data_IF_031776381104
#
_entry.id   IF_031776381104
#
_cell.length_a   1.000
_cell.length_b   1.000
_cell.length_c   1.000
_cell.angle_alpha   90.00
_cell.angle_beta   90.00
_cell.angle_gamma   90.00
#
_symmetry.space_group_name_H-M   'P 1'
#
loop_
_entity.id
_entity.type
_entity.pdbx_description
1 polymer ?
#
# COMPACT_ATOMS: atom_id res chain seq x y z
N UNK A 1 -8.64 -7.01 28.21
CA UNK A 1 -7.16 -7.60 28.51
C UNK A 1 -6.06 -6.85 28.01
N UNK A 2 -4.60 -6.97 28.32
CA UNK A 2 -3.61 -6.74 27.54
C UNK A 2 -3.25 -7.84 26.11
N UNK A 3 -3.15 -7.65 25.18
CA UNK A 3 -2.19 -8.42 24.66
C UNK A 3 -0.66 -8.41 24.33
N UNK A 4 0.01 -9.63 24.18
CA UNK A 4 1.26 -9.76 23.60
C UNK A 4 1.47 -9.89 22.40
N UNK A 5 1.62 -9.23 21.20
CA UNK A 5 1.64 -9.30 19.79
C UNK A 5 2.80 -9.62 19.16
N UNK A 6 2.93 -10.70 18.53
CA UNK A 6 3.88 -10.93 17.72
C UNK A 6 3.96 -10.07 16.13
N UNK A 7 4.15 -9.70 15.30
CA UNK A 7 4.24 -9.43 14.33
C UNK A 7 5.86 -9.82 13.39
N UNK A 8 5.22 -10.06 12.06
CA UNK A 8 6.67 -10.74 11.37
C UNK A 8 6.37 -10.45 9.72
N UNK A 9 7.46 -10.01 9.45
CA UNK A 9 7.82 -9.39 8.01
C UNK A 9 8.82 -9.77 7.64
N UNK A 10 9.23 -10.10 5.75
CA UNK A 10 10.27 -9.96 5.92
C UNK A 10 10.54 -8.52 5.02
N UNK A 11 10.62 -7.51 5.29
CA UNK A 11 10.70 -6.60 5.17
C UNK A 11 11.98 -5.27 5.87
N UNK A 12 12.94 -4.67 5.33
CA UNK A 12 13.54 -4.01 5.97
C UNK A 12 13.34 -3.29 7.11
N UNK A 13 14.02 -3.01 8.71
CA UNK A 13 13.54 -2.38 9.84
C UNK A 13 13.26 -0.71 9.50
N UNK A 14 13.37 -0.42 7.92
CA UNK A 14 13.04 1.24 7.78
C UNK A 14 11.86 1.86 7.94
N UNK A 15 11.14 2.81 8.68
CA UNK A 15 10.06 3.27 9.14
C UNK A 15 9.31 3.92 7.66
N UNK A 16 10.42 4.33 7.10
CA UNK A 16 10.22 5.26 5.84
C UNK A 16 9.58 4.76 4.71
N UNK A 17 9.49 3.18 4.72
CA UNK A 17 9.34 2.39 3.66
C UNK A 17 7.80 1.84 3.88
N UNK A 18 6.92 2.12 2.77
CA UNK A 18 5.47 1.50 3.08
C UNK A 18 5.25 0.18 3.94
N UNK A 19 5.40 -0.79 3.76
CA UNK A 19 5.55 -2.19 4.59
C UNK A 19 5.94 -1.69 5.39
N UNK A 20 7.62 -1.65 6.15
CA UNK A 20 7.49 -1.43 7.47
C UNK A 20 7.06 -0.27 7.94
N UNK A 21 6.68 0.76 7.56
CA UNK A 21 5.49 1.60 7.99
C UNK A 21 4.59 1.17 8.84
N UNK A 22 3.55 0.53 8.37
CA UNK A 22 2.39 0.02 8.66
C UNK A 22 2.83 -0.91 10.13
N UNK A 23 4.10 -1.68 9.87
CA UNK A 23 3.90 -2.19 11.74
C UNK A 23 4.27 -1.23 12.44
N UNK A 24 5.19 -0.15 12.40
CA UNK A 24 5.53 0.59 13.47
C UNK A 24 4.47 1.24 14.11
N UNK A 25 3.02 1.93 12.58
CA UNK A 25 2.52 2.48 12.94
C UNK A 25 1.25 1.52 14.01
N UNK A 26 0.81 0.49 13.74
CA UNK A 26 0.18 -0.76 13.87
C UNK A 26 0.88 -1.18 15.66
N UNK A 27 2.17 -0.85 15.84
CA UNK A 27 3.37 -0.75 17.32
C UNK A 27 2.68 -0.02 17.79
N UNK A 28 2.79 1.40 17.41
CA UNK A 28 2.73 2.46 18.01
C UNK A 28 1.38 3.12 18.71
N UNK A 29 0.60 2.43 17.92
CA UNK A 29 -1.07 2.24 18.21
C UNK A 29 -1.66 1.25 19.40
N UNK A 30 -0.66 0.11 18.82
CA UNK A 30 -1.06 -1.24 19.76
C UNK A 30 -0.51 -0.95 21.38
N UNK A 31 0.56 0.22 21.45
CA UNK A 31 1.52 0.58 22.68
C UNK A 31 0.25 1.70 23.10
N UNK A 32 -0.15 2.69 22.59
CA UNK A 32 -1.26 3.65 23.35
C UNK A 32 -2.23 2.78 24.23
N UNK A 33 -2.68 1.58 23.09
CA UNK A 33 -3.67 0.56 23.60
C UNK A 33 -3.91 -0.01 24.97
N UNK A 34 -2.30 0.03 25.21
CA UNK A 34 -1.70 -0.95 26.33
C UNK A 34 -1.53 -2.45 26.00
N UNK A 35 -1.22 -2.39 25.08
CA UNK A 35 -0.57 -3.80 24.51
C UNK A 35 0.94 -4.13 24.26
N UNK A 36 1.40 -5.03 23.90
CA UNK A 36 2.57 -5.14 23.98
C UNK A 36 2.50 -5.63 21.87
N UNK A 37 3.50 -5.20 21.68
CA UNK A 37 3.70 -5.40 20.48
C UNK A 37 5.22 -5.87 20.05
N UNK A 38 5.81 -7.07 19.71
CA UNK A 38 7.10 -7.27 19.39
C UNK A 38 7.03 -7.03 17.45
N UNK A 39 8.22 -7.06 16.78
CA UNK A 39 8.51 -7.03 15.42
C UNK A 39 9.69 -7.80 15.28
N UNK A 40 9.72 -8.81 14.20
CA UNK A 40 10.39 -9.32 13.63
C UNK A 40 10.75 -8.92 11.83
N UNK A 41 11.95 -8.08 11.79
CA UNK A 41 11.77 -7.60 10.69
C UNK A 41 13.05 -8.83 9.77
N UNK A 42 12.97 -8.21 8.50
CA UNK A 42 13.65 -8.60 7.88
C UNK A 42 15.35 -9.41 8.06
N UNK A 43 16.10 -8.31 9.02
CA UNK A 43 17.45 -8.77 9.16
C UNK A 43 17.65 -9.49 10.29
N UNK A 44 16.69 -9.85 10.86
CA UNK A 44 16.00 -11.07 11.93
C UNK A 44 15.93 -12.55 11.21
N UNK A 45 15.09 -12.57 10.23
CA UNK A 45 14.88 -13.14 9.21
C UNK A 45 16.18 -13.85 8.46
N UNK A 46 17.15 -12.82 8.29
CA UNK A 46 18.32 -13.29 7.52
C UNK A 46 18.27 -13.21 6.10
N UNK A 47 19.05 -12.50 5.41
CA UNK A 47 18.93 -12.77 4.08
C UNK A 47 19.88 -13.57 3.54
N UNK A 48 19.44 -14.63 2.50
CA UNK A 48 20.43 -15.60 2.06
C UNK A 48 21.55 -15.31 0.43
N UNK A 49 22.86 -15.28 0.54
CA UNK A 49 22.90 -14.92 -0.28
C UNK A 49 22.73 -14.74 -2.08
N UNK A 50 21.82 -15.95 -2.11
CA UNK A 50 21.35 -15.58 -3.36
C UNK A 50 19.69 -15.79 -3.36
N UNK A 51 19.64 -14.52 -4.33
CA UNK A 51 17.90 -14.08 -3.71
C UNK A 51 17.12 -14.70 -4.19
N UNK A 52 17.43 -15.62 -5.42
CA UNK A 52 16.66 -16.53 -5.75
C UNK A 52 16.28 -17.23 -5.04
N UNK A 53 17.20 -17.80 -4.04
CA UNK A 53 16.97 -19.38 -3.46
C UNK A 53 16.44 -18.86 -2.01
N UNK A 54 16.89 -17.16 -1.67
CA UNK A 54 16.31 -16.67 -0.60
C UNK A 54 14.66 -16.73 -0.62
N UNK A 55 14.26 -16.35 -1.82
CA UNK A 55 12.52 -16.61 -1.46
C UNK A 55 12.37 -17.59 -1.26
N UNK A 56 12.67 -19.17 -1.81
CA UNK A 56 12.11 -19.99 -1.23
C UNK A 56 12.18 -20.32 0.16
N UNK A 57 12.65 -20.05 0.79
CA UNK A 57 13.79 -20.53 2.11
C UNK A 57 13.45 -19.31 3.42
N UNK A 58 13.14 -18.00 2.63
CA UNK A 58 12.57 -17.18 3.81
C UNK A 58 11.39 -17.39 4.88
N UNK A 59 10.46 -18.16 4.12
CA UNK A 59 9.37 -18.70 5.14
C UNK A 59 9.73 -19.72 6.24
N UNK A 60 10.62 -20.64 6.18
CA UNK A 60 11.50 -21.29 6.53
C UNK A 60 12.05 -20.57 8.18
N UNK A 61 12.91 -19.65 7.38
CA UNK A 61 13.72 -18.44 8.39
C UNK A 61 12.88 -18.11 9.36
N UNK A 62 11.69 -17.54 8.82
CA UNK A 62 11.06 -16.81 9.16
C UNK A 62 10.41 -17.63 10.35
N UNK A 63 9.88 -18.49 10.09
CA UNK A 63 9.42 -20.01 11.30
C UNK A 63 10.60 -20.25 12.19
N UNK A 64 11.40 -20.31 11.86
CA UNK A 64 12.85 -20.19 12.81
C UNK A 64 12.93 -19.36 13.79
N UNK A 65 12.91 -17.90 13.37
CA UNK A 65 12.61 -16.86 14.00
C UNK A 65 11.97 -16.99 14.94
N UNK A 66 10.29 -17.19 14.53
CA UNK A 66 9.00 -16.74 15.24
C UNK A 66 9.37 -18.00 16.24
N UNK A 67 10.03 -19.20 16.16
CA UNK A 67 9.88 -20.44 17.36
C UNK A 67 11.13 -20.06 18.12
N UNK A 68 12.13 -19.08 17.80
CA UNK A 68 12.38 -18.36 18.98
C UNK A 68 12.35 -17.56 20.19
N UNK A 69 11.50 -16.48 19.27
CA UNK A 69 10.49 -15.76 19.81
C UNK A 69 9.50 -16.36 20.81
N UNK A 70 8.80 -17.17 20.38
CA UNK A 70 7.89 -17.95 21.16
C UNK A 70 8.19 -18.71 22.67
N UNK A 71 9.73 -19.59 22.40
CA UNK A 71 10.46 -19.94 23.24
C UNK A 71 11.08 -19.28 24.44
N UNK A 72 11.13 -17.41 23.86
CA UNK A 72 11.57 -16.82 24.96
C UNK A 72 10.64 -16.01 25.55
N UNK A 73 9.19 -15.71 24.97
CA UNK A 73 8.39 -15.25 25.33
C UNK A 73 7.02 -15.62 25.46
N UNK A 74 5.87 -15.39 25.90
CA UNK A 74 4.39 -15.94 25.90
C UNK A 74 4.14 -14.68 24.96
N UNK A 75 3.58 -14.98 23.50
CA UNK A 75 2.86 -14.68 23.04
C UNK A 75 1.53 -14.72 23.06
N UNK A 76 -0.01 -14.18 22.65
CA UNK A 76 -1.28 -14.37 22.23
C UNK A 76 -1.74 -14.14 20.96
N UNK A 77 -1.40 -14.11 20.09
CA UNK A 77 -1.37 -13.94 18.38
C UNK A 77 -0.34 -13.40 17.81
N UNK A 78 0.02 -14.42 16.82
CA UNK A 78 1.42 -14.18 15.98
C UNK A 78 0.43 -13.65 14.61
N UNK A 79 1.07 -12.28 13.83
CA UNK A 79 0.09 -11.70 12.93
C UNK A 79 1.61 -11.64 12.05
N UNK A 80 1.41 -12.53 10.90
CA UNK A 80 2.48 -12.98 10.05
C UNK A 80 2.13 -12.63 8.65
N UNK A 81 3.21 -11.48 8.14
CA UNK A 81 3.23 -11.35 6.96
C UNK A 81 3.40 -12.05 5.68
N UNK A 82 2.22 -12.40 4.85
CA UNK A 82 2.41 -13.30 3.47
C UNK A 82 2.88 -14.67 3.31
N UNK A 83 4.02 -14.55 2.70
CA UNK A 83 4.31 -16.10 2.82
C UNK A 83 4.90 -16.66 4.15
N UNK A 84 5.75 -15.48 4.43
CA UNK A 84 6.15 -16.05 5.86
C UNK A 84 5.42 -16.73 7.09
N UNK A 85 4.17 -17.06 7.09
CA UNK A 85 3.72 -17.44 7.54
C UNK A 85 3.26 -18.85 7.23
N UNK A 86 4.20 -19.66 6.27
CA UNK A 86 3.98 -20.59 5.72
C UNK A 86 4.44 -22.02 6.43
N UNK A 87 5.65 -21.86 7.00
CA UNK A 87 6.18 -23.06 8.13
C UNK A 87 5.50 -22.87 9.38
N UNK A 88 5.17 -21.91 9.64
CA UNK A 88 4.64 -21.86 10.84
C UNK A 88 2.87 -22.48 11.32
N UNK A 89 2.46 -22.25 10.21
CA UNK A 89 1.03 -22.59 9.64
C UNK A 89 1.20 -24.06 9.63
N UNK A 90 1.98 -24.94 8.89
CA UNK A 90 2.41 -26.13 9.02
C UNK A 90 2.99 -26.68 10.13
N UNK A 91 3.42 -26.24 11.43
CA UNK A 91 3.95 -26.75 13.10
C UNK A 91 2.53 -26.23 13.21
N UNK A 92 1.96 -25.71 13.13
CA UNK A 92 0.49 -25.45 13.78
C UNK A 92 -0.33 -26.67 13.75
N UNK A 93 -0.13 -27.09 12.14
CA UNK A 93 -1.31 -27.97 11.72
C UNK A 93 -0.95 -29.56 12.32
N UNK A 94 0.68 -29.63 12.67
CA UNK A 94 1.22 -30.80 13.44
C UNK A 94 0.84 -30.62 14.58
N UNK A 95 0.34 -29.90 15.08
CA UNK A 95 0.30 -29.66 16.85
C UNK A 95 1.53 -28.82 17.75
N UNK A 96 2.32 -28.26 16.83
CA UNK A 96 2.67 -27.07 17.63
C UNK A 96 2.12 -25.69 17.87
N UNK A 97 2.29 -25.02 18.55
CA UNK A 97 1.66 -23.75 18.86
C UNK A 97 -0.07 -23.55 18.55
N UNK A 98 -0.98 -24.23 18.53
CA UNK A 98 -2.00 -24.95 18.71
C UNK A 98 -3.22 -23.24 19.39
N UNK A 99 -2.76 -23.68 20.57
CA UNK A 99 -3.49 -22.15 21.46
C UNK A 99 -3.02 -20.35 21.28
N UNK A 100 -2.19 -20.20 20.08
CA UNK A 100 -1.95 -19.27 19.88
C UNK A 100 -2.25 -19.20 18.42
N UNK A 101 -3.00 -17.76 18.09
CA UNK A 101 -3.52 -18.09 16.38
C UNK A 101 -2.47 -17.53 15.84
N UNK A 102 -2.80 -18.04 14.11
CA UNK A 102 -2.08 -17.20 13.25
C UNK A 102 -2.79 -16.41 12.59
N UNK A 103 -2.65 -14.95 12.57
CA UNK A 103 -3.22 -14.43 11.26
C UNK A 103 -2.09 -14.30 10.37
N UNK A 104 -2.56 -14.52 8.65
CA UNK A 104 -1.88 -14.43 7.77
C UNK A 104 -2.51 -12.92 7.44
N UNK A 105 -0.83 -11.77 7.70
CA UNK A 105 -1.39 -10.40 6.57
C UNK A 105 -1.03 -10.48 5.80
N UNK A 106 -2.29 -9.58 4.36
CA UNK A 106 -1.13 -9.06 3.49
C UNK A 106 -1.14 -7.72 3.30
N UNK A 107 -0.23 -6.91 2.50
CA UNK A 107 -0.01 -6.00 2.01
C UNK A 107 -0.24 -5.15 1.19
N UNK A 108 -1.02 -6.24 0.16
CA UNK A 108 -1.41 -6.44 -0.98
C UNK A 108 -1.12 -7.52 -1.69
N UNK A 109 -1.98 -8.46 -2.36
CA UNK A 109 -2.01 -9.60 -2.93
C UNK A 109 -0.53 -9.94 -4.01
N UNK A 110 0.19 -10.55 -4.21
CA UNK A 110 1.40 -10.78 -4.96
C UNK A 110 0.62 -11.40 -5.60
N UNK A 111 -0.14 -12.38 -6.00
CA UNK A 111 -0.79 -12.66 -7.35
C UNK A 111 -1.41 -11.82 -8.44
N UNK A 112 -2.07 -10.56 -7.41
CA UNK A 112 -2.67 -9.49 -8.39
C UNK A 112 -1.51 -8.81 -9.40
N UNK A 113 -0.05 -8.34 -8.02
CA UNK A 113 0.98 -7.74 -8.61
C UNK A 113 1.53 -8.69 -10.31
N UNK A 114 1.80 -9.78 -9.68
CA UNK A 114 1.89 -10.80 -10.74
C UNK A 114 1.47 -11.05 -11.62
N UNK A 115 -0.16 -10.87 -11.69
CA UNK A 115 -0.86 -10.96 -13.29
C UNK A 115 -0.76 -9.46 -14.15
N UNK A 116 -0.46 -8.79 -13.42
CA UNK A 116 -0.31 -7.16 -13.51
C UNK A 116 1.18 -7.07 -14.73
N UNK A 117 2.16 -7.89 -13.94
CA UNK A 117 3.22 -8.23 -14.38
C UNK A 117 3.16 -9.18 -15.72
N UNK A 118 2.58 -9.60 -15.42
CA UNK A 118 2.48 -10.64 -16.78
C UNK A 118 1.34 -9.71 -18.06
N UNK A 119 0.48 -9.14 -17.58
CA UNK A 119 -0.30 -8.26 -18.38
C UNK A 119 0.48 -7.37 -19.74
N UNK A 120 1.58 -7.08 -18.51
CA UNK A 120 3.04 -5.76 -19.27
C UNK A 120 3.91 -6.40 -20.01
N UNK A 121 4.35 -7.78 -19.47
CA UNK A 121 5.22 -8.03 -20.72
C UNK A 121 4.06 -8.56 -22.17
N UNK A 122 3.03 -9.73 -21.74
CA UNK A 122 2.62 -9.86 -22.96
C UNK A 122 2.11 -8.39 -23.86
N UNK A 123 2.02 -6.92 -23.35
CA UNK A 123 1.72 -5.91 -24.24
C UNK A 123 2.73 -5.46 -24.63
N UNK A 124 4.02 -6.31 -24.53
CA UNK A 124 5.40 -5.62 -24.73
C UNK A 124 5.95 -4.97 -24.34
N UNK A 125 5.28 -3.85 -22.90
CA UNK A 125 5.82 -2.97 -22.36
C UNK A 125 7.09 -3.06 -21.38
N UNK A 126 7.30 -5.15 -21.01
CA UNK A 126 8.34 -5.21 -20.32
C UNK A 126 8.68 -6.63 -20.93
N UNK A 127 9.85 -6.78 -20.59
CA UNK A 127 10.51 -8.02 -20.97
C UNK A 127 10.85 -8.61 -19.41
N UNK A 128 10.15 -9.90 -19.25
CA UNK A 128 10.36 -10.75 -18.03
C UNK A 128 11.23 -12.00 -18.15
N UNK A 129 12.35 -12.23 -17.69
CA UNK A 129 12.51 -14.02 -18.25
C UNK A 129 11.73 -14.75 -17.40
N UNK A 130 12.22 -15.95 -17.96
CA UNK A 130 11.42 -17.58 -17.52
C UNK A 130 11.14 -18.07 -16.21
N UNK A 131 12.31 -16.95 -15.00
CA UNK A 131 12.19 -17.50 -14.02
C UNK A 131 11.33 -16.68 -13.48
N UNK A 132 10.84 -15.51 -13.81
CA UNK A 132 9.81 -14.98 -13.33
C UNK A 132 8.47 -15.41 -13.70
N UNK A 133 8.45 -15.71 -14.66
CA UNK A 133 6.98 -16.31 -15.16
C UNK A 133 6.67 -18.09 -14.72
N UNK A 134 7.76 -18.52 -14.79
CA UNK A 134 7.73 -20.22 -14.09
C UNK A 134 8.05 -20.60 -12.56
N UNK A 135 9.14 -19.78 -12.57
CA UNK A 135 9.66 -19.83 -11.57
C UNK A 135 8.94 -19.33 -9.76
N UNK A 136 8.38 -17.94 -10.47
CA UNK A 136 8.18 -17.05 -8.87
C UNK A 136 6.67 -17.42 -9.05
N UNK A 137 6.09 -18.06 -10.02
CA UNK A 137 4.17 -18.90 -9.62
C UNK A 137 4.65 -19.84 -8.65
N UNK A 138 5.38 -20.82 -9.27
CA UNK A 138 5.83 -22.36 -8.52
C UNK A 138 5.76 -22.31 -7.23
N UNK A 139 7.12 -21.42 -6.39
CA UNK A 139 7.19 -21.09 -5.78
C UNK A 139 7.10 -19.62 -4.33
N UNK A 140 7.08 -18.68 -4.61
CA UNK A 140 6.34 -17.59 -3.97
C UNK A 140 5.13 -17.70 -4.13
N UNK A 141 4.39 -17.58 -5.47
CA UNK A 141 2.80 -17.29 -5.01
C UNK A 141 2.26 -19.12 -4.23
N UNK A 142 2.70 -19.43 -4.72
CA UNK A 142 2.61 -21.04 -4.08
C UNK A 142 2.55 -20.53 -2.71
N UNK A 143 3.66 -20.45 -2.21
CA UNK A 143 4.21 -20.25 -0.70
C UNK A 143 2.61 -18.93 0.48
N UNK A 144 2.83 -18.08 -0.74
CA UNK A 144 1.82 -16.97 -0.35
C UNK A 144 0.09 -17.37 0.21
N UNK A 145 -0.15 -18.18 -1.22
CA UNK A 145 -1.71 -19.03 -1.07
C UNK A 145 -1.82 -19.89 -0.24
N UNK A 146 -0.54 -21.08 0.16
CA UNK A 146 -0.22 -21.96 1.15
C UNK A 146 -0.51 -21.57 2.95
N UNK A 147 0.06 -20.07 2.91
CA UNK A 147 0.50 -19.66 4.89
C UNK A 147 -1.30 -19.08 4.59
N UNK A 148 -1.89 -18.13 3.38
CA UNK A 148 -3.26 -17.62 3.72
C UNK A 148 -4.26 -18.99 4.18
N UNK A 149 -3.86 -20.38 3.11
CA UNK A 149 -4.76 -21.61 3.89
C UNK A 149 -4.76 -22.20 4.92
N UNK A 150 -3.27 -22.04 5.23
CA UNK A 150 -2.75 -22.06 6.64
C UNK A 150 -3.15 -21.60 7.89
N UNK A 151 -3.07 -20.30 7.89
CA UNK A 151 -3.55 -19.75 8.46
C UNK A 151 -5.10 -19.76 9.81
N UNK A 152 -4.85 -19.09 10.59
CA UNK A 152 -6.39 -19.26 11.26
C UNK A 152 -7.40 -18.22 10.76
N UNK A 153 -6.94 -16.59 10.43
CA UNK A 153 -7.67 -16.10 9.96
C UNK A 153 -6.46 -15.06 8.85
N UNK A 154 -6.97 -14.74 7.59
CA UNK A 154 -6.71 -13.85 6.62
C UNK A 154 -6.82 -12.67 6.79
N UNK A 155 -5.96 -11.24 7.00
CA UNK A 155 -6.25 -9.87 6.87
C UNK A 155 -5.70 -9.49 5.78
N UNK A 156 -6.85 -8.83 4.86
CA UNK A 156 -6.19 -8.10 3.57
C UNK A 156 -6.96 -6.84 4.03
N UNK A 157 -6.46 -6.06 3.27
CA UNK A 157 -6.37 -4.76 2.67
C UNK A 157 -7.89 -3.86 2.43
N UNK A 158 -8.19 -4.50 1.12
CA UNK A 158 -9.48 -4.25 0.31
C UNK A 158 -10.43 -5.19 -0.03
N UNK A 159 -11.58 -4.62 -0.17
CA UNK A 159 -12.67 -5.74 -0.96
C UNK A 159 -11.86 -6.17 -1.87
N UNK A 160 -11.80 -5.89 -3.21
CA UNK A 160 -10.72 -6.88 -4.21
C UNK A 160 -9.97 -7.95 -4.33
N UNK A 161 -9.38 -7.60 -3.01
CA UNK A 161 -8.04 -8.95 -2.57
C UNK A 161 -9.26 -9.77 -1.45
N UNK A 162 -10.25 -9.38 -1.33
CA UNK A 162 -11.14 -10.59 -0.37
C UNK A 162 -11.79 -11.34 -1.76
N UNK A 163 -12.42 -10.39 -2.09
CA UNK A 163 -13.07 -11.43 -3.44
C UNK A 163 -11.89 -12.36 -4.32
N UNK A 164 -10.67 -11.60 -4.22
CA UNK A 164 -10.01 -13.02 -5.06
C UNK A 164 -9.70 -14.12 -4.39
N UNK A 165 -9.47 -13.92 -2.83
CA UNK A 165 -9.59 -14.75 -2.00
C UNK A 165 -10.45 -15.97 -1.75
N UNK A 166 -11.67 -15.53 -2.06
CA UNK A 166 -13.08 -16.10 -2.16
C UNK A 166 -13.11 -16.80 -3.07
N UNK A 167 -12.62 -16.38 -4.26
CA UNK A 167 -12.66 -16.96 -5.56
C UNK A 167 -11.86 -18.32 -5.66
N UNK A 168 -11.03 -18.16 -4.95
CA UNK A 168 -9.60 -19.28 -5.09
C UNK A 168 -10.05 -20.18 -3.82
N UNK A 169 -11.18 -19.77 -2.91
CA UNK A 169 -10.91 -20.85 -1.76
C UNK A 169 -10.48 -20.97 -0.92
N UNK A 170 -9.06 -19.84 -0.41
CA UNK A 170 -8.07 -19.64 0.01
C UNK A 170 -9.05 -20.29 1.57
N UNK A 171 -9.47 -19.56 1.66
CA UNK A 171 -10.62 -19.58 2.86
C UNK A 171 -12.03 -19.40 3.21
N UNK A 172 -12.75 -19.62 4.27
CA UNK A 172 -14.22 -19.07 4.11
C UNK A 172 -14.18 -17.69 4.47
N UNK A 173 -15.61 -17.32 4.24
CA UNK A 173 -15.97 -15.75 3.95
C UNK A 173 -15.51 -15.35 5.49
N UNK A 174 -15.92 -16.14 6.60
CA UNK A 174 -16.06 -15.77 7.76
C UNK A 174 -14.67 -15.66 8.53
N UNK A 175 -13.80 -16.47 7.84
CA UNK A 175 -11.87 -16.22 8.18
C UNK A 175 -11.76 -15.39 7.96
N UNK A 176 -11.80 -14.47 6.47
CA UNK A 176 -11.45 -13.34 5.64
C UNK A 176 -11.88 -11.86 6.78
N UNK A 177 -10.84 -11.05 7.15
CA UNK A 177 -11.11 -9.51 7.54
C UNK A 177 -10.58 -8.62 6.27
N UNK A 178 -11.07 -7.70 6.71
CA UNK A 178 -10.96 -6.56 5.65
C UNK A 178 -10.41 -5.09 6.57
N UNK A 179 -8.90 -4.80 6.78
CA UNK A 179 -9.08 -3.95 7.39
C UNK A 179 -7.80 -2.91 6.89
N UNK A 180 -8.58 -2.18 6.38
CA UNK A 180 -7.76 -0.83 5.70
C UNK A 180 -6.72 -0.28 6.35
N UNK A 181 -5.68 0.31 5.69
CA UNK A 181 -4.65 1.32 6.44
C UNK A 181 -5.53 2.56 7.22
N UNK A 182 -4.62 3.22 7.63
CA UNK A 182 -5.22 4.75 8.34
C UNK A 182 -3.98 5.87 7.55
N UNK A 183 -4.29 7.06 8.11
CA UNK A 183 -3.44 8.22 8.06
C UNK A 183 -3.30 8.53 9.47
N UNK A 184 -1.89 8.89 9.96
CA UNK A 184 -1.08 9.50 11.02
C UNK A 184 -2.06 10.21 11.36
N UNK A 185 -2.48 10.95 12.97
CA UNK A 185 -3.18 11.71 13.56
C UNK A 185 -2.20 13.16 13.05
N UNK A 186 -1.29 13.32 12.67
CA UNK A 186 -0.62 14.71 11.84
C UNK A 186 -1.43 15.17 10.57
N UNK A 187 -2.06 13.98 10.07
CA UNK A 187 -2.78 14.19 8.82
C UNK A 187 -4.21 14.58 9.41
N UNK A 188 -4.67 14.65 10.52
CA UNK A 188 -5.93 14.59 11.04
C UNK A 188 -6.05 16.07 11.68
N UNK A 189 -6.03 17.15 10.25
CA UNK A 189 -6.10 18.56 10.86
C UNK A 189 -7.12 18.99 12.48
N UNK A 190 -6.65 20.00 12.57
CA UNK A 190 -7.50 20.44 13.93
C UNK A 190 -9.09 20.95 13.51
N UNK A 191 -10.07 20.75 14.17
CA UNK A 191 -11.33 21.28 14.34
C UNK A 191 -11.15 22.72 14.09
N UNK A 192 -11.79 22.98 12.78
CA UNK A 192 -11.91 24.31 12.79
C UNK A 192 -10.30 24.84 11.38
N UNK A 193 -9.54 23.48 11.06
CA UNK A 193 -9.10 23.93 9.52
C UNK A 193 -9.78 24.29 8.72
N UNK A 194 -10.25 25.45 8.19
CA UNK A 194 -10.52 25.83 7.08
C UNK A 194 -9.95 25.63 5.32
N UNK A 195 -8.86 24.77 5.74
CA UNK A 195 -7.77 24.66 4.54
C UNK A 195 -7.64 25.43 3.88
N UNK A 196 -7.50 26.74 4.14
CA UNK A 196 -7.66 28.04 3.06
C UNK A 196 -5.69 28.06 2.84
N UNK A 197 -5.26 27.17 2.60
CA UNK A 197 -4.15 27.52 2.24
C UNK A 197 -4.44 27.73 0.62
N UNK A 198 -3.05 28.07 0.21
CA UNK A 198 -3.28 29.15 -0.83
C UNK A 198 -2.60 27.83 -1.88
N UNK A 199 -3.68 27.11 -2.55
CA UNK A 199 -3.24 26.13 -3.78
C UNK A 199 -2.82 26.54 -5.10
N UNK A 200 -2.01 26.28 -5.99
CA UNK A 200 -1.56 26.50 -7.13
C UNK A 200 -0.30 25.85 -7.90
N UNK A 201 0.17 25.22 -7.24
CA UNK A 201 1.75 24.32 -7.32
C UNK A 201 1.32 23.72 -8.50
N UNK A 202 0.17 23.18 -8.95
CA UNK A 202 -0.12 22.59 -10.43
C UNK A 202 -0.06 20.78 -9.84
N UNK A 203 0.22 20.13 -10.48
CA UNK A 203 -0.37 18.60 -10.42
C UNK A 203 0.96 17.87 -9.58
N UNK A 204 0.72 17.11 -8.94
CA UNK A 204 1.35 16.20 -7.44
C UNK A 204 1.55 14.99 -8.41
N UNK A 205 2.58 14.09 -8.27
CA UNK A 205 2.66 12.42 -8.26
C UNK A 205 3.76 12.42 -6.75
N UNK A 206 2.97 11.41 -6.27
CA UNK A 206 3.76 10.93 -4.93
C UNK A 206 3.87 10.03 -5.35
N UNK A 207 5.24 9.10 -4.65
CA UNK A 207 5.90 8.03 -4.82
C UNK A 207 7.45 7.44 -5.60
N UNK A 208 7.84 6.24 -5.14
CA UNK A 208 8.49 5.89 -6.32
C UNK A 208 8.76 6.01 -7.65
N UNK A 209 9.49 6.63 -8.45
CA UNK A 209 9.76 6.42 -9.65
C UNK A 209 9.81 4.39 -10.39
N UNK A 210 8.65 3.85 -10.42
CA UNK A 210 8.55 2.70 -11.09
C UNK A 210 7.37 2.72 -11.87
N UNK A 211 7.50 1.57 -12.67
CA UNK A 211 6.52 1.22 -13.76
C UNK A 211 4.90 1.12 -12.98
N UNK A 212 5.35 0.53 -12.08
CA UNK A 212 3.97 -0.31 -11.07
C UNK A 212 3.08 1.03 -10.73
N UNK A 213 3.75 2.05 -10.62
CA UNK A 213 2.77 3.13 -10.23
C UNK A 213 2.12 4.20 -11.44
N UNK A 214 2.31 3.53 -12.37
CA UNK A 214 2.03 4.16 -13.42
C UNK A 214 2.85 5.56 -14.20
N UNK A 215 3.68 5.34 -13.77
CA UNK A 215 4.96 6.57 -14.74
C UNK A 215 4.85 6.67 -16.36
N UNK A 216 4.95 5.50 -16.55
CA UNK A 216 4.69 5.96 -18.49
C UNK A 216 3.42 6.46 -18.82
N UNK A 217 2.69 6.47 -18.32
CA UNK A 217 1.11 6.80 -18.47
C UNK A 217 1.39 8.51 -17.79
N UNK A 218 1.75 8.26 -17.05
CA UNK A 218 1.75 10.15 -16.11
C UNK A 218 2.95 10.96 -17.06
N UNK A 219 3.95 10.25 -17.61
CA UNK A 219 4.85 11.06 -18.30
C UNK A 219 3.96 11.45 -19.41
N UNK A 220 3.42 9.78 -20.28
CA UNK A 220 2.91 10.45 -21.55
C UNK A 220 1.69 11.47 -21.66
N UNK A 221 0.99 11.75 -20.62
CA UNK A 221 -0.31 12.44 -19.88
C UNK A 221 -0.12 13.67 -19.72
N UNK A 222 1.09 13.90 -19.14
CA UNK A 222 1.74 15.48 -18.46
C UNK A 222 2.28 15.88 -20.18
N UNK A 223 3.33 15.49 -21.14
CA UNK A 223 3.59 15.39 -22.43
C UNK A 223 2.13 16.18 -23.41
N UNK A 224 1.30 15.02 -23.83
CA UNK A 224 -0.01 15.96 -24.12
C UNK A 224 -0.69 16.84 -23.81
N UNK A 225 -0.66 17.05 -22.39
CA UNK A 225 -1.28 18.37 -21.54
C UNK A 225 -0.39 19.56 -22.21
N UNK A 226 0.79 19.68 -22.22
CA UNK A 226 2.01 20.33 -22.91
C UNK A 226 1.62 20.63 -24.39
N UNK A 227 1.59 19.59 -25.44
CA UNK A 227 1.15 19.15 -26.93
C UNK A 227 -0.38 20.23 -27.01
N UNK A 228 -0.80 20.27 -25.73
CA UNK A 228 -1.96 20.85 -25.84
C UNK A 228 -2.31 22.27 -25.79
N UNK A 229 -0.61 23.06 -25.20
CA UNK A 229 -0.71 24.27 -24.99
C UNK A 229 -0.93 24.35 -23.22
N UNK A 230 -1.26 23.58 -22.37
CA UNK A 230 -1.65 23.21 -20.98
C UNK A 230 0.07 23.73 -20.47
N UNK A 231 -0.04 24.54 -19.38
CA UNK A 231 1.52 25.09 -19.03
C UNK A 231 1.23 24.90 -17.50
N UNK A 232 0.59 23.43 -17.26
CA UNK A 232 0.72 22.95 -16.01
C UNK A 232 2.26 22.69 -15.45
N UNK A 233 2.42 22.77 -13.96
CA UNK A 233 3.55 22.35 -13.04
C UNK A 233 3.59 20.66 -13.24
N UNK A 234 4.41 20.21 -12.63
CA UNK A 234 4.40 18.35 -12.16
C UNK A 234 5.40 18.71 -11.27
N UNK A 235 4.53 18.12 -10.02
CA UNK A 235 5.71 18.12 -8.83
C UNK A 235 5.79 16.54 -8.91
N UNK A 236 6.87 15.69 -8.71
CA UNK A 236 7.62 14.26 -8.48
C UNK A 236 8.15 14.20 -7.14
N UNK A 237 7.03 14.11 -6.17
CA UNK A 237 7.64 13.81 -4.63
C UNK A 237 8.05 12.40 -4.22
N UNK A 238 9.35 12.48 -4.36
CA UNK A 238 9.41 11.12 -3.26
C UNK A 238 10.10 9.84 -4.26
N UNK A 239 10.86 10.12 -5.74
CA UNK A 239 10.86 9.05 -6.50
C UNK A 239 11.82 7.69 -6.02
N UNK A 240 13.11 8.26 -5.07
CA UNK A 240 13.66 7.13 -4.61
C UNK A 240 14.57 7.12 -5.97
N UNK A 241 15.35 7.80 -7.10
CA UNK A 241 16.13 8.16 -8.03
C UNK A 241 16.31 9.10 -8.04
N UNK A 242 17.77 9.50 -8.92
CA UNK A 242 17.96 10.65 -8.96
C UNK A 242 17.31 11.84 -9.72
N UNK A 243 17.59 12.98 -9.74
CA UNK A 243 16.28 13.96 -10.10
C UNK A 243 16.74 13.86 -11.81
N UNK A 244 18.02 13.38 -12.45
CA UNK A 244 17.78 13.36 -14.16
C UNK A 244 17.58 12.51 -14.66
N UNK A 245 17.13 10.81 -13.82
CA UNK A 245 16.44 9.69 -14.37
C UNK A 245 14.97 10.04 -14.37
N UNK A 246 14.81 11.06 -13.48
CA UNK A 246 12.93 11.17 -13.27
C UNK A 246 13.13 12.22 -14.58
N UNK A 247 13.72 14.05 -14.80
CA UNK A 247 13.80 14.27 -15.93
C UNK A 247 13.99 13.64 -17.77
N UNK A 248 14.52 12.37 -17.29
CA UNK A 248 14.81 12.23 -18.88
C UNK A 248 14.32 11.19 -19.68
N UNK A 249 13.24 10.73 -18.67
CA UNK A 249 11.83 10.41 -19.27
C UNK A 249 10.83 11.36 -19.71
N UNK A 250 11.24 12.86 -19.86
CA UNK A 250 10.39 13.76 -20.36
C UNK A 250 11.03 14.39 -21.54
N UNK A 251 10.32 14.76 -22.49
CA UNK A 251 11.21 15.47 -23.48
C UNK A 251 11.52 17.25 -22.88
N UNK A 252 12.51 17.14 -23.88
CA UNK A 252 13.06 18.62 -23.39
C UNK A 252 12.12 20.06 -22.92
N UNK A 253 11.09 19.91 -23.89
CA UNK A 253 10.72 21.15 -23.66
C UNK A 253 9.53 21.28 -22.36
N UNK A 254 9.63 20.24 -22.40
CA UNK A 254 8.26 19.67 -20.49
C UNK A 254 8.95 19.44 -19.49
N UNK A 255 10.39 19.31 -19.73
CA UNK A 255 11.35 19.16 -18.99
C UNK A 255 11.11 20.42 -17.49
N UNK A 256 11.11 21.45 -18.45
CA UNK A 256 11.32 22.59 -17.37
C UNK A 256 10.17 22.86 -16.62
N UNK A 257 8.88 22.32 -16.59
CA UNK A 257 7.62 22.10 -15.73
C UNK A 257 7.57 21.02 -14.96
N UNK A 258 9.05 19.87 -14.61
CA UNK A 258 8.87 18.96 -14.21
C UNK A 258 9.63 19.95 -12.97
N UNK A 259 8.94 19.53 -11.20
CA UNK A 259 9.96 19.73 -9.89
C UNK A 259 10.15 18.20 -9.37
N UNK A 260 11.24 17.59 -9.21
CA UNK A 260 11.83 16.80 -8.19
C UNK A 260 11.92 17.02 -6.91
N UNK A 261 11.10 16.77 -6.27
CA UNK A 261 11.59 16.51 -4.62
C UNK A 261 11.91 15.32 -4.51
N UNK A 262 13.15 14.83 -3.31
CA UNK A 262 13.34 13.86 -3.06
C UNK A 262 12.08 13.50 -1.71
N UNK A 263 12.68 12.31 -1.34
CA UNK A 263 11.86 12.03 0.02
C UNK A 263 12.03 12.82 0.98
N UNK A 264 10.97 13.65 1.77
CA UNK A 264 11.10 14.67 3.22
C UNK A 264 10.41 13.73 3.90
N UNK A 265 10.48 14.61 5.05
CA UNK A 265 10.14 14.66 6.31
C UNK A 265 8.13 14.52 6.04
N UNK A 266 7.59 14.36 6.84
CA UNK A 266 6.11 13.55 7.07
C UNK A 266 5.21 15.33 6.87
N UNK A 267 6.13 15.86 7.85
CA UNK A 267 5.19 17.10 7.84
C UNK A 267 5.22 18.35 7.21
N UNK A 268 6.46 17.84 6.05
CA UNK A 268 6.35 18.75 4.90
C UNK A 268 5.90 18.07 3.46
N UNK A 269 5.54 16.53 3.44
CA UNK A 269 4.51 16.04 2.50
C UNK A 269 3.16 16.62 2.94
N UNK A 270 3.02 16.43 4.16
CA UNK A 270 1.94 17.40 4.59
C UNK A 270 1.47 18.50 3.75
N UNK A 271 2.80 19.60 3.70
CA UNK A 271 2.30 20.59 3.03
C UNK A 271 2.37 20.44 1.86
N UNK A 272 3.21 19.62 1.07
CA UNK A 272 3.47 19.61 -0.37
C UNK A 272 1.72 19.08 -0.87
N UNK A 273 1.39 18.26 -0.27
CA UNK A 273 -0.09 17.79 -0.05
C UNK A 273 -0.87 19.60 -0.44
N UNK A 274 -0.86 20.06 0.36
CA UNK A 274 -2.05 21.07 0.72
C UNK A 274 -1.56 22.60 -0.66
N UNK A 275 0.02 21.99 -0.90
CA UNK A 275 0.32 23.45 -1.61
C UNK A 275 -0.41 23.46 -3.08
N UNK A 276 -0.83 21.93 -3.40
CA UNK A 276 -0.86 21.43 -4.73
C UNK A 276 -2.18 21.29 -5.37
N UNK A 277 -2.63 21.32 -6.31
CA UNK A 277 -4.16 21.69 -6.93
C UNK A 277 -4.88 20.08 -7.56
N UNK A 278 -3.85 19.00 -7.46
CA UNK A 278 -4.43 17.71 -7.87
C UNK A 278 -3.34 16.55 -7.80
N UNK A 279 -3.68 15.37 -7.56
CA UNK A 279 -3.00 14.57 -7.19
C UNK A 279 -3.09 13.52 -8.73
N UNK A 280 -2.31 13.43 -9.27
CA UNK A 280 -2.09 12.11 -10.20
C UNK A 280 -1.82 11.19 -10.18
N UNK A 281 -2.79 10.32 -9.50
CA UNK A 281 -2.01 8.59 -9.13
C UNK A 281 -2.76 7.61 -9.71
N UNK A 282 -2.00 7.15 -10.96
CA UNK A 282 -2.52 6.09 -11.71
C UNK A 282 -1.76 5.13 -11.61
N UNK A 283 -1.24 4.00 -10.28
CA UNK A 283 -0.98 3.44 -10.52
C UNK A 283 -1.31 2.21 -11.85
N UNK A 284 -0.62 1.16 -11.97
CA UNK A 284 -1.15 -0.21 -12.74
C UNK A 284 -1.60 -1.27 -11.60
N UNK A 285 -1.25 -1.42 -10.48
CA UNK A 285 -1.35 -2.25 -9.06
C UNK A 285 -0.91 -1.75 -7.92
N UNK A 286 -1.48 -1.62 -7.13
CA UNK A 286 -1.31 -1.49 -5.42
C UNK A 286 -1.93 -2.17 -4.26
N UNK A 287 -1.09 -2.25 -3.47
CA UNK A 287 -1.65 -2.90 -1.99
C UNK A 287 -2.82 -1.83 -1.27
N UNK A 288 -2.42 -1.01 -1.53
CA UNK A 288 -3.45 -0.07 -0.58
C UNK A 288 -3.56 1.41 -1.36
N UNK A 289 -2.64 1.89 -1.03
CA UNK A 289 -2.22 3.40 -1.84
C UNK A 289 -2.41 4.24 -0.25
N UNK A 290 -1.79 4.14 0.17
CA UNK A 290 -1.37 5.35 1.50
C UNK A 290 -1.59 6.92 0.50
N UNK A 291 -0.54 6.88 -0.52
CA UNK A 291 -0.53 8.15 -1.12
C UNK A 291 -1.94 8.90 -1.18
N UNK A 292 -3.08 7.77 -2.02
CA UNK A 292 -4.40 8.31 -1.80
C UNK A 292 -4.97 9.09 -1.24
N UNK A 293 -5.16 7.99 0.37
CA UNK A 293 -5.74 8.25 0.83
C UNK A 293 -5.02 9.84 2.16
N UNK A 294 -3.81 9.90 2.17
CA UNK A 294 -3.07 10.99 2.39
C UNK A 294 -3.44 12.13 1.90
N UNK A 295 -3.68 12.08 0.64
CA UNK A 295 -4.02 13.12 -0.40
C UNK A 295 -5.39 13.56 -0.12
N UNK A 296 -6.31 12.75 0.32
CA UNK A 296 -7.71 12.55 0.09
C UNK A 296 -8.23 13.46 1.92
N UNK A 297 -7.12 12.87 2.60
CA UNK A 297 -6.94 13.59 4.20
C UNK A 297 -6.57 15.04 3.93
N UNK A 298 -5.86 15.74 3.21
CA UNK A 298 -5.58 17.29 2.90
C UNK A 298 -6.47 17.44 2.03
N UNK A 299 -7.67 17.11 1.63
CA UNK A 299 -8.30 17.87 0.84
C UNK A 299 -7.95 18.02 -0.81
N UNK A 300 -6.78 17.23 -0.95
CA UNK A 300 -6.14 17.40 -2.79
C UNK A 300 -6.76 16.36 -3.00
N UNK A 301 -7.96 16.64 -4.05
CA UNK A 301 -8.65 15.43 -4.78
C UNK A 301 -7.00 14.77 -5.92
N UNK A 302 -8.19 13.51 -6.15
CA UNK A 302 -7.37 12.82 -7.36
C UNK A 302 -7.64 12.99 -8.69
N UNK A 303 -6.90 12.03 -10.00
CA UNK A 303 -7.17 11.34 -10.69
C UNK A 303 -6.39 9.94 -10.48
N UNK A 304 -7.28 9.01 -10.28
CA UNK A 304 -6.91 7.89 -9.50
C UNK A 304 -7.21 6.70 -10.84
N UNK A 305 -6.54 5.54 -10.93
CA UNK A 305 -6.66 4.05 -11.29
C UNK A 305 -7.51 3.61 -10.24
N UNK A 306 -8.25 2.45 -10.78
CA UNK A 306 -9.04 2.03 -9.33
C UNK A 306 -8.96 0.62 -9.21
N UNK A 307 -7.46 1.12 -8.23
CA UNK A 307 -6.68 -0.19 -8.06
C UNK A 307 -6.75 0.32 -6.25
N UNK A 308 -6.12 -0.99 -5.54
CA UNK A 308 -5.91 -0.82 -4.14
C UNK A 308 -6.93 0.03 -3.28
N UNK A 309 -7.25 1.12 -2.57
CA UNK A 309 -8.13 1.77 -1.79
C UNK A 309 -8.56 2.36 -2.62
N UNK A 310 -8.60 2.66 -4.18
CA UNK A 310 -9.23 4.06 -4.57
C UNK A 310 -11.03 3.36 -4.77
N UNK A 311 -10.94 1.80 -4.68
CA UNK A 311 -12.53 1.68 -5.34
C UNK A 311 -13.55 1.67 -3.97
N UNK A 312 -12.89 1.67 -2.97
CA UNK A 312 -13.49 2.02 -1.46
C UNK A 312 -13.66 3.64 -1.34
N UNK A 313 -12.71 3.97 -1.36
CA UNK A 313 -12.63 5.46 -0.78
C UNK A 313 -13.48 6.67 -1.81
N UNK A 314 -12.86 6.75 -3.53
CA UNK A 314 -12.97 6.82 -4.17
C UNK A 314 -14.68 7.08 -4.84
N UNK A 315 -15.44 8.55 -4.92
CA UNK A 315 -16.88 8.20 -5.09
C UNK A 315 -16.77 9.04 -6.48
N UNK A 316 -16.81 8.63 -7.90
CA UNK A 316 -16.02 9.25 -9.17
C UNK A 316 -16.60 9.99 -9.27
N UNK A 317 -16.40 11.43 -9.56
CA UNK A 317 -17.13 12.84 -10.10
C UNK A 317 -17.53 13.65 -8.99
N UNK A 318 -17.31 12.95 -6.97
CA UNK A 318 -17.51 13.88 -6.17
C UNK A 318 -16.89 14.02 -5.35
N UNK A 319 -15.71 13.13 -5.50
CA UNK A 319 -14.38 13.60 -4.12
C UNK A 319 -12.99 13.35 -5.43
N UNK A 320 -12.89 12.37 -5.96
CA UNK A 320 -12.48 12.67 -6.89
C UNK A 320 -12.50 11.96 -8.53
N UNK A 321 -11.78 11.54 -9.04
CA UNK A 321 -11.99 11.06 -10.68
C UNK A 321 -11.48 10.19 -10.95
N UNK A 322 -12.07 8.59 -11.10
CA UNK A 322 -11.86 7.59 -11.42
C UNK A 322 -11.40 7.03 -13.13
N UNK A 323 -10.37 6.65 -13.81
CA UNK A 323 -9.82 6.97 -14.98
C UNK A 323 -9.29 5.32 -14.91
N UNK A 324 -9.38 4.36 -16.61
CA UNK A 324 -8.97 3.75 -16.59
C UNK A 324 -7.34 3.49 -16.07
N UNK A 325 -7.02 2.09 -15.85
CA UNK A 325 -5.64 2.16 -15.73
C UNK A 325 -4.57 2.20 -17.12
N UNK A 326 -4.06 2.07 -17.18
CA UNK A 326 -2.55 2.59 -18.55
C UNK A 326 -3.62 3.41 -19.84
N UNK A 327 -4.75 4.47 -19.35
CA UNK A 327 -5.06 5.64 -20.01
C UNK A 327 -4.89 6.46 -20.23
N UNK A 328 -4.03 7.42 -21.11
CA UNK A 328 -3.34 8.54 -20.66
C UNK A 328 -4.03 9.84 -21.26
N UNK A 329 -5.29 9.22 -21.82
CA UNK A 329 -6.18 10.13 -22.92
C UNK A 329 -7.47 10.61 -21.68
N UNK A 330 -7.52 9.71 -21.01
CA UNK A 330 -8.81 9.38 -19.74
C UNK A 330 -7.82 10.50 -18.80
N UNK A 331 -7.04 10.37 -18.62
CA UNK A 331 -5.94 10.85 -17.55
C UNK A 331 -6.02 12.90 -18.00
N UNK A 332 -5.56 13.11 -18.93
CA UNK A 332 -5.52 14.17 -20.30
C UNK A 332 -6.96 15.09 -19.60
N UNK A 333 -7.99 14.32 -19.93
CA UNK A 333 -9.28 14.29 -19.86
C UNK A 333 -9.55 15.20 -18.50
N UNK A 334 -9.42 14.52 -17.65
CA UNK A 334 -9.97 14.67 -16.37
C UNK A 334 -9.17 15.44 -15.62
N UNK A 335 -7.33 15.83 -15.95
CA UNK A 335 -6.82 16.35 -15.31
C UNK A 335 -7.33 18.23 -16.22
N UNK A 336 -7.46 18.29 -17.51
CA UNK A 336 -8.19 19.35 -17.58
C UNK A 336 -9.44 20.00 -17.43
N UNK A 337 -10.19 18.93 -17.57
CA UNK A 337 -11.73 19.16 -16.58
C UNK A 337 -11.36 19.67 -14.99
N UNK A 338 -10.97 19.27 -14.36
CA UNK A 338 -10.21 19.50 -12.92
C UNK A 338 -9.58 21.20 -12.72
N UNK A 339 -8.52 21.49 -14.02
CA UNK A 339 -7.60 22.36 -13.68
C UNK A 339 -8.43 23.72 -13.93
N UNK A 340 -9.60 23.04 -15.20
CA UNK A 340 -10.04 24.34 -15.61
C UNK A 340 -10.83 24.79 -14.34
N UNK A 341 -12.07 23.97 -13.48
CA UNK A 341 -12.61 24.18 -12.69
C UNK A 341 -12.22 24.62 -10.97
N UNK A 342 -12.01 25.62 -11.06
CA UNK A 342 -11.12 25.80 -9.35
C UNK A 342 -12.19 25.59 -8.31
N UNK A 343 -13.56 25.62 -8.19
CA UNK A 343 -14.79 25.93 -7.35
C UNK A 343 -15.32 24.29 -7.24
N UNK A 344 -15.16 23.24 -8.39
CA UNK A 344 -15.43 22.13 -8.43
C UNK A 344 -14.08 21.28 -7.98
N UNK A 345 -13.02 21.58 -8.27
CA UNK A 345 -11.45 21.00 -7.18
C UNK A 345 -11.89 21.28 -5.74
N UNK A 346 -12.16 22.44 -5.64
CA UNK A 346 -12.60 22.92 -3.80
C UNK A 346 -14.00 21.80 -3.38
N UNK A 347 -15.01 21.67 -4.13
CA UNK A 347 -15.61 20.85 -3.68
C UNK A 347 -15.56 19.59 -3.52
N UNK A 348 -14.58 18.72 -4.78
CA UNK A 348 -14.11 17.52 -3.99
C UNK A 348 -12.88 17.68 -3.35
N UNK A 349 -12.02 18.46 -2.74
CA UNK A 349 -11.16 18.18 -2.15
C UNK A 349 -12.11 17.96 -0.18
N UNK A 350 -12.98 19.34 -0.47
CA UNK A 350 -13.90 18.90 0.88
C UNK A 350 -14.36 17.40 1.34
N UNK A 351 -15.16 16.93 -0.39
CA UNK A 351 -15.71 15.48 -0.23
C UNK A 351 -14.68 14.30 0.04
N UNK A 352 -13.54 14.46 -0.30
CA UNK A 352 -12.44 13.52 -0.10
C UNK A 352 -11.92 13.44 1.16
N UNK A 353 -11.90 14.57 1.83
CA UNK A 353 -11.47 14.74 3.24
C UNK A 353 -12.35 14.32 4.46
N UNK A 354 -13.77 14.84 3.75
CA UNK A 354 -15.20 13.79 4.47
C UNK A 354 -14.85 12.34 4.38
N UNK A 355 -14.77 11.84 3.53
CA UNK A 355 -14.63 10.41 2.85
C UNK A 355 -13.85 9.64 3.63
N UNK A 356 -12.55 9.99 4.12
CA UNK A 356 -11.66 9.76 4.71
C UNK A 356 -11.56 9.97 6.35
N UNK A 357 -12.13 10.96 6.66
CA UNK A 357 -11.95 11.08 8.11
C UNK A 357 -11.82 10.54 9.25
N UNK A 358 -12.51 8.98 9.11
CA UNK A 358 -12.48 8.31 9.69
C UNK A 358 -11.34 7.10 9.90
N UNK A 359 -10.36 7.42 9.05
CA UNK A 359 -9.72 6.38 8.35
C UNK A 359 -8.05 6.66 9.25
N UNK A 360 -7.89 6.00 10.60
CA UNK A 360 -7.15 6.82 11.39
C UNK A 360 -6.13 5.31 11.55
N UNK A 361 -4.76 5.28 11.89
CA UNK A 361 -4.01 4.05 12.32
C UNK A 361 -4.63 3.46 13.21
N UNK A 362 -4.88 4.63 14.65
CA UNK A 362 -5.89 4.07 15.46
C UNK A 362 -7.08 3.41 15.19
N UNK A 363 -8.01 3.67 13.76
CA UNK A 363 -9.12 2.74 13.58
C UNK A 363 -8.76 1.13 13.31
N UNK A 364 -7.52 1.43 12.58
CA UNK A 364 -6.67 0.36 11.99
C UNK A 364 -6.64 -0.73 12.97
N UNK A 365 -5.70 0.12 14.09
CA UNK A 365 -5.28 -0.94 15.08
C UNK A 365 -6.79 -1.58 15.95
N UNK A 366 -7.28 -0.73 16.15
CA UNK A 366 -9.09 -1.51 16.90
C UNK A 366 -9.25 -2.14 16.25
N UNK A 367 -9.25 -2.27 14.91
CA UNK A 367 -10.03 -3.61 13.97
C UNK A 367 -9.26 -4.33 13.92
N UNK A 368 -7.96 -4.31 13.97
CA UNK A 368 -7.27 -5.25 13.97
C UNK A 368 -7.27 -6.13 15.48
N UNK A 369 -7.53 -5.59 16.12
CA UNK A 369 -7.45 -6.03 17.74
C UNK A 369 -8.39 -7.02 17.78
N UNK A 370 -9.90 -6.30 17.29
CA UNK A 370 -11.22 -7.65 16.96
C UNK A 370 -10.98 -8.66 15.93
N UNK A 371 -9.83 -8.50 15.34
CA UNK A 371 -9.36 -9.95 14.57
C UNK A 371 -8.75 -10.62 15.33
N UNK A 372 -7.75 -10.28 16.02
CA UNK A 372 -6.94 -10.98 17.10
C UNK A 372 -7.86 -11.66 18.33
N UNK A 373 -9.08 -10.61 18.74
CA UNK A 373 -9.77 -11.43 20.11
C UNK A 373 -11.02 -12.52 19.62
N UNK A 374 -10.99 -12.28 17.95
CA UNK A 374 -11.93 -13.34 17.63
C UNK A 374 -11.12 -14.67 16.79
N UNK A 375 -9.78 -14.71 16.16
CA UNK A 375 -8.65 -15.69 16.13
C UNK A 375 -8.72 -16.28 17.49
N UNK A 376 -8.44 -15.71 18.64
CA UNK A 376 -8.32 -16.36 19.88
C UNK A 376 -9.76 -17.19 20.60
N UNK A 377 -10.40 -16.57 20.40
CA UNK A 377 -12.01 -17.03 20.90
C UNK A 377 -11.55 -18.69 20.08
N UNK A 378 -11.41 -18.72 18.88
CA UNK A 378 -11.70 -19.84 17.82
C UNK A 378 -10.79 -20.77 18.23
N UNK A 379 -9.74 -19.89 18.85
CA UNK A 379 -8.41 -21.41 19.13
C UNK A 379 -8.48 -21.65 20.95
N UNK A 380 -9.37 -21.15 21.70
CA UNK A 380 -9.37 -21.51 22.58
C UNK A 380 -10.57 -22.79 22.94
#
# INVERSE_FOLDING_TARGET
MSLSILMVGDYPSDPTLGSSKVFYKLQEEFAALGHRCDIIFGEEIGAPRFRQIGQLVAPWRAADAIVRRMEAGKYDVMDVASAEGLWIGVLKKFGGYKRTPLVCRSNGLEQLNYRRMIADHDAGLARKGWTRRIWYPLTRLSQVEAAARLSDRLLLLNEGDRQYALDRGWKAESEIDVVPHGVSGRYVAPDGDTGDTARGEGLLFCGSWDRVKGIDYVVRAFERLHERGRQFRLTVLGPGVPEAHVLDAFSPPVRNFVRVVPRVAESDVIQIYRSHDLLVWTPTYEGFGLVLLEAMSQRLPAVATPVGCAPSIVRDGENSVIVPARDPDATVAAVERLMDDAPLRRRMGDAARASVSGMTWRATALRTLQVYERARAEAA
#
